data_IF_177448623134
#
_entry.id   IF_177448623134
#
_cell.length_a   1.000
_cell.length_b   1.000
_cell.length_c   1.000
_cell.angle_alpha   90.00
_cell.angle_beta   90.00
_cell.angle_gamma   90.00
#
_symmetry.space_group_name_H-M   'P 1'
#
loop_
_entity.id
_entity.type
_entity.pdbx_description
1 polymer ?
#
# COMPACT_ATOMS: atom_id res chain seq x y z
N UNK A 1 -10.40 -13.18 -1.70
CA UNK A 1 -11.56 -12.99 -0.34
C UNK A 1 -12.63 -13.99 -0.91
N UNK A 2 -13.44 -14.36 0.17
CA UNK A 2 -14.61 -14.81 0.12
C UNK A 2 -15.63 -13.94 -0.57
N UNK A 3 -16.72 -14.77 -1.06
CA UNK A 3 -17.74 -13.62 -2.03
C UNK A 3 -18.39 -12.92 -0.95
N UNK A 4 -18.66 -13.18 0.28
CA UNK A 4 -19.35 -12.09 1.27
C UNK A 4 -18.63 -11.95 2.43
N UNK A 5 -17.17 -11.18 1.94
CA UNK A 5 -16.12 -10.52 2.70
C UNK A 5 -16.43 -8.97 3.33
N UNK A 6 -17.28 -8.58 2.51
CA UNK A 6 -17.58 -7.24 2.70
C UNK A 6 -19.60 -6.90 2.31
N UNK A 7 -20.19 -8.12 3.15
CA UNK A 7 -21.47 -7.90 2.77
C UNK A 7 -21.85 -6.84 3.87
N UNK A 8 -21.23 -6.25 5.06
CA UNK A 8 -21.84 -5.07 5.63
C UNK A 8 -20.94 -3.84 5.44
N UNK A 9 -20.04 -3.75 4.09
CA UNK A 9 -19.47 -2.71 3.58
C UNK A 9 -18.31 -2.97 3.52
N UNK A 10 -17.12 -1.61 2.89
CA UNK A 10 -15.97 -2.06 3.08
C UNK A 10 -15.03 -1.53 4.20
N UNK A 11 -14.10 -2.73 4.58
CA UNK A 11 -13.68 -2.98 6.07
C UNK A 11 -12.26 -2.71 5.45
N UNK A 12 -11.23 -2.14 6.54
CA UNK A 12 -9.89 -2.34 6.40
C UNK A 12 -9.03 -3.53 5.89
N UNK A 13 -7.56 -3.17 5.39
CA UNK A 13 -7.39 -4.13 5.24
C UNK A 13 -6.77 -5.40 6.93
N UNK A 14 -7.69 -6.43 7.35
CA UNK A 14 -7.20 -6.79 8.66
C UNK A 14 -5.68 -7.28 8.57
N UNK A 15 -4.93 -7.75 9.77
CA UNK A 15 -3.66 -8.10 9.72
C UNK A 15 -3.71 -9.36 9.68
N UNK A 16 -2.82 -10.60 9.96
CA UNK A 16 -2.64 -12.01 9.95
C UNK A 16 -4.15 -12.56 10.65
N UNK A 17 -4.78 -13.67 10.25
CA UNK A 17 -5.92 -14.06 10.33
C UNK A 17 -7.45 -13.90 9.93
N UNK A 18 -6.86 -12.92 9.10
CA UNK A 18 -8.16 -12.01 8.28
C UNK A 18 -9.31 -13.41 8.04
N UNK A 19 -10.21 -13.58 8.70
CA UNK A 19 -11.45 -14.74 8.18
C UNK A 19 -12.11 -14.50 6.99
N UNK A 20 -12.40 -13.50 6.04
CA UNK A 20 -12.22 -13.48 5.06
C UNK A 20 -11.54 -13.77 3.72
N UNK A 21 -10.61 -14.15 4.29
CA UNK A 21 -9.16 -14.74 3.14
C UNK A 21 -9.25 -16.55 3.07
N UNK A 22 -9.72 -16.99 1.80
CA UNK A 22 -9.95 -18.39 1.46
C UNK A 22 -8.54 -18.44 1.70
N UNK A 23 -8.46 -20.17 1.82
CA UNK A 23 -7.08 -21.45 1.91
C UNK A 23 -6.25 -20.53 0.73
N UNK A 24 -6.93 -21.45 -0.47
CA UNK A 24 -6.20 -20.11 -1.31
C UNK A 24 -5.92 -18.98 -2.20
N UNK A 25 -6.52 -18.24 -1.37
CA UNK A 25 -5.88 -16.48 -1.06
C UNK A 25 -5.08 -16.34 -0.47
N UNK A 26 -4.74 -17.16 0.84
CA UNK A 26 -3.49 -17.21 1.76
C UNK A 26 -2.45 -17.35 0.99
N UNK A 27 -2.34 -18.70 0.33
CA UNK A 27 -1.34 -18.99 -0.73
C UNK A 27 -0.96 -18.00 -1.44
N UNK A 28 -2.13 -17.77 -2.53
CA UNK A 28 -1.40 -16.35 -3.16
C UNK A 28 -0.84 -15.21 -3.00
N UNK A 29 -1.42 -14.87 -1.64
CA UNK A 29 -0.75 -13.33 -0.99
C UNK A 29 0.76 -13.88 -0.55
N UNK A 30 1.01 -15.04 0.09
CA UNK A 30 2.27 -15.74 0.66
C UNK A 30 3.11 -15.45 -0.60
N UNK A 31 3.02 -16.07 -1.69
CA UNK A 31 3.99 -16.12 -2.93
C UNK A 31 3.75 -14.85 -3.44
N UNK A 32 2.66 -13.72 -3.43
CA UNK A 32 2.82 -12.56 -3.92
C UNK A 32 1.90 -12.46 -5.16
N UNK A 33 1.87 -13.46 -5.70
CA UNK A 33 0.96 -13.72 -7.01
C UNK A 33 -0.58 -12.73 -7.31
N UNK A 34 -1.05 -12.16 -6.10
CA UNK A 34 -1.93 -10.88 -6.08
C UNK A 34 -1.39 -9.41 -6.44
N UNK A 35 -0.06 -9.21 -6.14
CA UNK A 35 0.40 -8.22 -6.54
C UNK A 35 0.95 -8.14 -8.17
N UNK A 36 0.66 -9.46 -9.07
CA UNK A 36 0.82 -9.48 -11.00
C UNK A 36 0.23 -8.53 -11.88
N UNK A 37 -1.22 -8.25 -11.14
CA UNK A 37 -2.01 -7.67 -12.02
C UNK A 37 -1.35 -5.91 -11.80
N UNK A 38 -0.48 -5.78 -10.84
CA UNK A 38 0.02 -4.06 -10.41
C UNK A 38 1.05 -3.90 -11.48
N UNK A 39 1.84 -4.90 -12.04
CA UNK A 39 2.60 -5.24 -12.59
C UNK A 39 2.56 -4.92 -14.67
N UNK A 40 0.92 -4.98 -14.58
CA UNK A 40 0.18 -4.82 -15.60
C UNK A 40 -0.07 -3.01 -15.95
N UNK A 41 -0.23 -2.26 -14.28
CA UNK A 41 -0.87 -0.74 -14.11
C UNK A 41 0.56 -0.20 -14.49
N UNK A 42 1.64 -0.65 -14.07
CA UNK A 42 3.31 -0.35 -14.25
C UNK A 42 3.41 -0.14 -15.47
N UNK A 43 3.50 -1.20 -16.48
CA UNK A 43 3.81 -1.11 -18.16
C UNK A 43 2.82 -0.50 -18.27
N UNK A 44 1.63 -0.39 -18.26
CA UNK A 44 0.37 0.60 -18.70
C UNK A 44 1.17 2.32 -17.95
N UNK A 45 2.23 2.56 -17.48
CA UNK A 45 2.40 3.86 -16.92
C UNK A 45 0.82 4.50 -15.78
N UNK A 46 -0.14 3.42 -15.53
CA UNK A 46 -1.09 3.96 -14.10
C UNK A 46 -0.55 3.70 -13.16
N UNK A 47 0.83 2.76 -12.69
CA UNK A 47 1.15 3.17 -11.41
C UNK A 47 2.94 3.09 -11.57
N UNK A 48 3.86 3.36 -11.00
CA UNK A 48 5.07 3.29 -10.92
C UNK A 48 5.45 1.98 -9.76
N UNK A 49 6.99 1.55 -10.15
CA UNK A 49 7.58 0.78 -8.76
C UNK A 49 7.40 1.25 -7.18
N UNK A 50 8.10 2.28 -7.59
CA UNK A 50 7.77 3.50 -6.15
C UNK A 50 6.96 4.58 -6.30
N UNK A 51 6.33 4.52 -5.26
CA UNK A 51 5.31 5.66 -4.70
C UNK A 51 4.27 5.37 -3.66
N UNK A 52 2.98 6.52 -3.30
CA UNK A 52 2.26 6.50 -2.37
C UNK A 52 1.62 5.01 -2.48
N UNK A 53 1.22 4.26 -1.75
CA UNK A 53 0.58 2.80 -1.85
C UNK A 53 -0.57 3.04 -2.42
N UNK A 54 -1.26 2.62 -3.61
CA UNK A 54 -2.94 2.77 -3.69
C UNK A 54 -3.55 2.58 -2.76
N UNK A 55 -4.74 3.70 -2.22
CA UNK A 55 -5.86 3.31 -1.52
C UNK A 55 -7.48 3.02 -1.98
N UNK A 56 -8.34 2.89 -1.46
CA UNK A 56 -9.48 2.81 -2.05
C UNK A 56 -10.07 3.24 -2.03
N UNK A 57 -10.94 4.28 -3.17
CA UNK A 57 -11.71 5.05 -3.30
C UNK A 57 -12.51 5.56 -2.21
N UNK A 58 -12.91 4.39 -1.78
CA UNK A 58 -13.89 4.62 -0.71
C UNK A 58 -13.18 5.67 0.88
N UNK A 59 -12.37 4.50 1.04
CA UNK A 59 -11.31 5.02 2.38
C UNK A 59 -10.55 6.54 2.03
N UNK A 60 -10.34 6.99 0.43
CA UNK A 60 -9.61 8.08 0.20
C UNK A 60 -10.86 9.31 0.56
N UNK A 61 -12.15 9.29 0.15
CA UNK A 61 -13.01 10.10 0.65
C UNK A 61 -13.07 10.10 2.20
N UNK A 62 -12.75 9.37 2.63
CA UNK A 62 -12.71 9.91 4.81
C UNK A 62 -11.81 10.20 5.15
N UNK A 63 -10.16 9.93 4.82
CA UNK A 63 -9.43 10.36 5.08
C UNK A 63 -9.08 11.76 4.65
N UNK A 64 -10.10 11.91 3.42
CA UNK A 64 -9.43 13.73 2.84
C UNK A 64 -10.14 14.27 3.86
N UNK A 65 -11.36 13.84 4.51
CA UNK A 65 -12.42 14.81 5.38
C UNK A 65 -11.51 14.90 6.71
N UNK A 66 -11.12 13.79 7.32
CA UNK A 66 -9.93 13.58 8.56
C UNK A 66 -9.10 14.15 8.58
N UNK A 67 -8.29 14.64 7.25
CA UNK A 67 -6.33 14.47 7.23
C UNK A 67 -6.43 15.75 6.49
N UNK A 68 -5.84 16.76 6.93
CA UNK A 68 -5.51 18.02 6.20
C UNK A 68 -4.49 17.74 5.18
N UNK A 69 -4.58 17.81 3.63
CA UNK A 69 -3.40 17.54 2.91
C UNK A 69 -3.63 15.69 2.02
N UNK A 70 -4.53 15.13 2.63
CA UNK A 70 -4.71 14.07 2.54
C UNK A 70 -4.62 13.68 0.68
N UNK A 71 -4.92 14.22 0.29
CA UNK A 71 -4.77 14.07 -1.42
C UNK A 71 -3.72 14.60 -2.55
N UNK A 72 -2.71 15.29 -1.39
CA UNK A 72 -1.23 15.29 -2.29
C UNK A 72 -0.64 14.20 -2.40
N UNK A 73 -1.13 12.88 -1.81
CA UNK A 73 -0.39 11.86 -1.69
C UNK A 73 -0.62 11.40 -3.07
N UNK A 74 -1.70 11.78 -4.20
CA UNK A 74 -2.31 11.83 -5.46
C UNK A 74 -1.76 12.64 -6.99
N UNK A 75 -0.27 13.40 -6.07
CA UNK A 75 0.46 14.64 -7.47
C UNK A 75 1.40 13.62 -7.85
N UNK A 76 1.32 12.05 -7.40
CA UNK A 76 1.94 11.03 -8.45
C UNK A 76 1.31 10.10 -8.56
N UNK A 77 1.96 8.97 -9.74
CA UNK A 77 0.90 7.89 -9.59
C UNK A 77 1.79 6.93 -8.53
N UNK A 78 0.38 5.80 -8.16
CA UNK A 78 0.85 5.35 -6.75
C UNK A 78 1.59 4.28 -7.14
N UNK A 79 2.66 3.41 -6.28
CA UNK A 79 3.63 2.80 -6.02
C UNK A 79 3.28 1.70 -5.57
N UNK A 80 3.79 0.29 -5.88
CA UNK A 80 4.12 -1.24 -5.97
C UNK A 80 4.06 -0.88 -4.30
N UNK A 81 5.88 -0.57 -4.20
CA UNK A 81 6.27 0.03 -2.96
C UNK A 81 6.73 1.58 -2.32
N UNK A 82 6.59 2.03 -1.32
CA UNK A 82 6.63 3.29 -1.37
C UNK A 82 7.43 3.60 0.52
N UNK A 83 7.95 4.92 0.76
CA UNK A 83 8.85 5.16 1.70
C UNK A 83 8.27 4.63 2.90
N UNK A 84 6.60 5.25 2.85
CA UNK A 84 5.25 4.76 4.20
C UNK A 84 5.70 3.59 4.33
N UNK A 85 5.35 2.78 3.27
CA UNK A 85 5.38 1.50 3.54
C UNK A 85 6.64 0.46 4.31
N UNK A 86 7.58 1.13 4.14
CA UNK A 86 9.29 0.52 4.13
C UNK A 86 9.18 1.06 6.18
N UNK A 87 8.49 2.37 6.01
CA UNK A 87 8.83 3.19 7.75
C UNK A 87 7.96 2.79 8.66
N UNK A 88 7.04 2.69 8.13
CA UNK A 88 5.68 2.60 8.79
C UNK A 88 4.94 1.78 8.12
N UNK A 89 5.21 -0.01 8.16
CA UNK A 89 4.07 -1.04 7.33
C UNK A 89 3.24 -1.19 8.02
N UNK A 90 2.58 -0.67 9.28
CA UNK A 90 1.38 -1.77 10.25
C UNK A 90 0.70 0.08 10.39
N UNK A 91 -0.96 -0.61 10.77
CA UNK A 91 -1.79 0.03 11.00
C UNK A 91 -3.16 0.49 10.35
N UNK A 92 -4.49 0.55 9.84
CA UNK A 92 -5.53 1.04 9.67
C UNK A 92 -6.17 1.42 10.31
N UNK A 93 -5.92 2.45 11.16
CA UNK A 93 -6.70 3.40 12.22
C UNK A 93 -6.58 4.72 11.57
N UNK A 94 -6.97 6.00 11.69
CA UNK A 94 -7.11 7.16 10.93
C UNK A 94 -5.41 7.77 11.32
N UNK A 95 -4.79 7.59 12.27
CA UNK A 95 -4.27 7.94 12.96
C UNK A 95 -2.55 7.14 12.45
N UNK A 96 -2.72 5.99 12.19
CA UNK A 96 -2.08 5.28 11.22
C UNK A 96 -1.49 6.15 9.56
N UNK A 97 -3.09 6.44 9.13
CA UNK A 97 -3.25 7.28 7.84
C UNK A 97 -2.67 8.64 7.99
N UNK A 98 -2.68 9.07 8.87
CA UNK A 98 -1.66 10.36 9.08
C UNK A 98 -0.37 10.25 8.91
N UNK A 99 0.45 9.43 9.99
CA UNK A 99 1.35 9.04 10.14
C UNK A 99 1.84 8.66 8.36
N UNK A 100 1.62 7.75 7.84
CA UNK A 100 1.85 7.10 6.45
C UNK A 100 1.78 8.39 5.14
N UNK A 101 1.16 9.14 5.64
CA UNK A 101 1.22 10.52 4.63
C UNK A 101 2.30 10.89 4.74
N UNK A 102 2.89 11.17 6.08
CA UNK A 102 3.83 11.82 6.42
C UNK A 102 4.92 12.14 5.47
N UNK A 103 4.78 10.01 5.23
CA UNK A 103 6.44 9.28 4.88
C UNK A 103 6.06 9.70 2.98
N UNK A 104 4.43 9.94 2.95
CA UNK A 104 4.55 9.82 1.36
C UNK A 104 4.47 11.39 0.90
N UNK A 105 4.28 12.27 1.93
CA UNK A 105 4.94 13.56 1.21
C UNK A 105 6.05 13.53 1.76
N UNK A 106 6.65 13.34 2.35
CA UNK A 106 8.46 13.01 2.28
C UNK A 106 8.93 12.68 1.05
N UNK A 107 8.44 11.46 0.54
CA UNK A 107 8.91 10.97 -0.28
C UNK A 107 8.50 11.87 -1.80
N UNK A 108 7.23 12.26 -1.77
CA UNK A 108 7.10 13.40 -3.28
C UNK A 108 7.63 14.36 -3.11
N UNK A 109 8.19 15.00 -2.06
CA UNK A 109 9.22 16.34 -1.39
C UNK A 109 10.78 16.26 -2.07
N UNK A 110 10.87 15.03 -2.21
CA UNK A 110 12.43 14.38 -2.07
C UNK A 110 12.86 12.92 -3.14
N UNK A 111 11.93 13.25 -3.90
CA UNK A 111 11.80 12.01 -5.00
C UNK A 111 13.32 12.08 -5.90
N UNK A 112 13.80 10.94 -6.10
CA UNK A 112 14.86 10.95 -6.88
C UNK A 112 15.27 8.96 -6.82
N UNK A 113 16.17 9.19 -7.54
CA UNK A 113 16.62 7.59 -8.38
C UNK A 113 17.69 6.93 -7.24
N UNK A 114 18.15 7.29 -6.26
CA UNK A 114 18.74 6.93 -5.60
C UNK A 114 18.01 6.91 -4.18
N UNK A 115 17.01 7.83 -3.62
CA UNK A 115 15.45 7.59 -2.53
C UNK A 115 14.96 6.19 -3.52
N UNK A 116 14.39 6.18 -4.67
CA UNK A 116 13.75 4.98 -5.52
C UNK A 116 14.72 3.76 -4.73
N UNK A 117 16.33 3.79 -5.32
CA UNK A 117 16.91 2.62 -5.16
C UNK A 117 16.78 1.72 -3.64
N UNK A 118 17.22 2.75 -2.75
CA UNK A 118 17.06 2.98 -1.38
C UNK A 118 15.69 1.58 -0.92
N UNK A 119 14.38 2.44 -1.44
CA UNK A 119 13.10 1.85 -1.39
C UNK A 119 12.70 0.45 -2.31
N UNK A 120 13.74 0.09 -2.88
CA UNK A 120 13.65 -1.09 -3.70
C UNK A 120 14.46 -2.31 -2.90
N UNK A 121 15.46 -1.67 -2.41
CA UNK A 121 16.89 -2.86 -1.86
C UNK A 121 16.03 -3.00 -0.24
N UNK A 122 14.96 -2.20 0.56
CA UNK A 122 14.75 -2.56 1.26
C UNK A 122 12.98 -3.53 1.33
N UNK A 123 12.15 -3.30 0.11
CA UNK A 123 11.55 -3.88 -0.12
C UNK A 123 12.07 -4.95 -0.32
N UNK A 124 12.97 -5.79 -1.11
CA UNK A 124 13.23 -7.14 -1.61
C UNK A 124 14.29 -7.44 -0.21
N UNK A 125 14.70 -6.99 0.40
CA UNK A 125 15.13 -7.37 1.78
C UNK A 125 14.21 -8.02 2.77
N UNK A 126 12.78 -7.06 2.54
CA UNK A 126 11.67 -7.64 3.15
C UNK A 126 11.04 -8.76 2.96
N UNK A 127 10.92 -8.48 1.56
CA UNK A 127 10.35 -9.99 1.27
C UNK A 127 10.77 -11.27 1.18
N UNK A 128 12.35 -10.80 1.12
CA UNK A 128 13.29 -12.45 1.53
C UNK A 128 13.50 -12.39 2.97
N UNK A 129 13.80 -12.08 3.70
CA UNK A 129 13.87 -12.27 4.98
C UNK A 129 12.55 -11.67 6.13
N UNK A 130 11.52 -11.88 5.42
CA UNK A 130 10.00 -12.30 6.42
C UNK A 130 9.87 -10.86 7.41
N UNK A 131 10.12 -9.81 7.01
CA UNK A 131 10.09 -9.08 7.62
C UNK A 131 9.18 -8.13 7.61
N UNK A 132 7.85 -8.87 6.28
CA UNK A 132 7.29 -8.11 6.25
C UNK A 132 5.76 -8.69 6.36
N UNK A 133 5.25 -9.29 7.36
CA UNK A 133 3.93 -9.50 7.76
C UNK A 133 3.46 -8.49 8.98
#
# INVERSE_FOLDING_TARGET
MRTDAERDGPVWASREGDARVTRVGRVIRKIRVDEIPQFWNILRGEMNFVGPRPERPHFVRQLAEEIPFYEQRHLIPPGLTGWAQIKYPYGASIEDARQKLQYDLYYIKNQSLVLDAVIMFETVKTILFGRGT
#
